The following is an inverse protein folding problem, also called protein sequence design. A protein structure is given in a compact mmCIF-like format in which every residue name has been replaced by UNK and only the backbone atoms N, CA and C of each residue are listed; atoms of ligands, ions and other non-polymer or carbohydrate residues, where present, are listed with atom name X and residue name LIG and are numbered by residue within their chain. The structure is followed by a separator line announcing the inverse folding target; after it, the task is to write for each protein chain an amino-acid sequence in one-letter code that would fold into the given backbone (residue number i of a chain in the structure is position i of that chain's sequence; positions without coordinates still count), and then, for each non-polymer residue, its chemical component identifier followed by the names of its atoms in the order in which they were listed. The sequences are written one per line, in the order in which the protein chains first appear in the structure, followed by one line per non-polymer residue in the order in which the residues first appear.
data_IF_545302564992
#
_entry.id   IF_545302564992
#
_cell.length_a   1.000
_cell.length_b   1.000
_cell.length_c   1.000
_cell.angle_alpha   90.00
_cell.angle_beta   90.00
_cell.angle_gamma   90.00
#
_symmetry.space_group_name_H-M   'P 1'
#
loop_
_entity.id
_entity.type
_entity.pdbx_description
1 polymer ?
#
# COMPACT_ATOMS: atom_id res chain seq x y z
N UNK A 1 6.63 -13.85 -17.92
CA UNK A 1 7.31 -12.82 -17.01
C UNK A 1 6.58 -12.05 -15.81
N UNK A 2 5.36 -12.43 -15.42
CA UNK A 2 4.65 -11.98 -14.97
C UNK A 2 4.47 -11.14 -13.35
N UNK A 3 5.51 -11.46 -12.46
CA UNK A 3 5.80 -10.54 -11.39
C UNK A 3 7.40 -9.57 -11.35
N UNK A 4 8.16 -10.29 -12.15
CA UNK A 4 9.18 -9.19 -12.95
C UNK A 4 8.03 -8.87 -14.11
N UNK A 5 6.75 -8.67 -14.23
CA UNK A 5 5.60 -8.57 -15.27
C UNK A 5 4.17 -8.66 -14.27
N UNK A 6 4.19 -8.38 -13.12
CA UNK A 6 3.25 -8.33 -11.70
C UNK A 6 3.90 -7.29 -10.65
N UNK A 7 5.35 -7.84 -9.77
CA UNK A 7 6.02 -6.74 -9.01
C UNK A 7 7.41 -7.42 -8.44
N UNK A 8 8.29 -8.56 -9.42
CA UNK A 8 9.52 -9.66 -8.78
C UNK A 8 10.66 -8.89 -9.34
N UNK A 9 11.43 -9.34 -7.99
CA UNK A 9 13.40 -9.23 -8.14
C UNK A 9 13.71 -8.03 -7.45
N UNK A 10 13.66 -7.87 -6.07
CA UNK A 10 13.99 -6.81 -5.34
C UNK A 10 13.51 -4.92 -5.82
N UNK A 11 12.73 -5.13 -6.06
CA UNK A 11 12.16 -3.15 -6.90
C UNK A 11 12.65 -2.16 -5.81
N UNK A 12 13.56 -2.10 -5.71
CA UNK A 12 14.16 -0.56 -5.45
C UNK A 12 13.04 0.83 -5.22
N UNK A 13 12.62 0.75 -6.28
CA UNK A 13 11.53 1.80 -6.27
C UNK A 13 10.72 1.77 -5.48
N UNK A 14 9.72 0.54 -5.88
CA UNK A 14 8.71 -0.15 -4.48
C UNK A 14 8.88 0.12 -2.59
N UNK A 15 10.54 -0.37 -2.76
CA UNK A 15 10.95 -0.14 -1.48
C UNK A 15 11.14 1.28 -0.65
N UNK A 16 11.50 2.73 -2.12
CA UNK A 16 12.03 3.61 -1.89
C UNK A 16 10.49 4.07 -1.31
N UNK A 17 9.71 4.13 -2.05
CA UNK A 17 8.18 4.38 -2.23
C UNK A 17 7.20 4.15 -0.71
N UNK A 18 7.69 2.61 -0.43
CA UNK A 18 7.06 2.32 0.57
C UNK A 18 7.72 2.92 1.92
N UNK A 19 8.75 3.08 1.94
CA UNK A 19 9.69 4.06 2.86
C UNK A 19 9.29 4.95 3.24
N UNK A 20 9.66 6.01 2.03
CA UNK A 20 8.62 7.39 1.95
C UNK A 20 7.38 7.87 2.51
N UNK A 21 6.15 6.42 2.32
CA UNK A 21 4.90 6.59 2.59
C UNK A 21 5.21 6.58 3.71
N UNK A 22 5.86 5.26 4.77
CA UNK A 22 5.74 5.36 5.91
C UNK A 22 5.79 6.93 6.58
N UNK A 23 6.94 7.68 6.04
CA UNK A 23 7.38 8.31 6.87
C UNK A 23 6.49 9.77 6.35
N UNK A 24 5.60 9.49 5.46
CA UNK A 24 4.67 10.60 5.27
C UNK A 24 3.06 10.14 5.91
N UNK A 25 3.15 9.23 5.96
CA UNK A 25 1.62 8.64 6.84
C UNK A 25 1.91 9.11 8.40
N UNK A 26 3.09 8.32 8.83
CA UNK A 26 3.78 9.19 9.88
C UNK A 26 3.26 10.78 10.17
N UNK A 27 4.03 11.41 9.64
CA UNK A 27 3.77 13.15 9.58
C UNK A 27 2.65 13.49 9.31
N UNK A 28 1.63 12.93 8.56
CA UNK A 28 0.53 13.50 8.05
C UNK A 28 -0.55 12.99 9.22
N UNK A 29 -0.25 11.96 10.13
CA UNK A 29 -1.28 11.83 11.17
C UNK A 29 -0.63 12.27 12.37
N UNK A 30 0.58 13.00 12.54
CA UNK A 30 1.01 13.65 13.88
C UNK A 30 0.19 15.02 13.43
N UNK A 31 -0.07 15.29 12.41
CA UNK A 31 -0.48 16.81 12.07
C UNK A 31 -2.17 16.31 11.64
N UNK A 32 -2.70 15.68 11.61
CA UNK A 32 -4.00 15.37 11.26
C UNK A 32 -4.93 16.21 11.86
N UNK A 33 -5.61 16.87 11.55
CA UNK A 33 -7.43 17.58 12.16
C UNK A 33 -8.41 16.54 11.83
N UNK A 34 -8.83 15.67 13.66
CA UNK A 34 -9.46 14.45 13.38
C UNK A 34 -11.10 14.79 12.83
N UNK A 35 -11.19 16.27 13.47
CA UNK A 35 -12.64 16.38 12.78
C UNK A 35 -12.81 16.43 11.65
N UNK A 36 -11.64 16.70 10.39
CA UNK A 36 -11.72 16.93 8.79
C UNK A 36 -11.30 15.26 8.79
N UNK A 37 -10.53 14.79 9.03
CA UNK A 37 -10.08 13.31 8.77
C UNK A 37 -10.36 12.54 9.92
N UNK A 38 -11.42 11.98 10.54
CA UNK A 38 -11.62 11.38 11.51
C UNK A 38 -10.67 10.08 11.77
N UNK A 39 -10.35 8.91 10.38
CA UNK A 39 -10.02 7.99 9.91
C UNK A 39 -7.99 8.17 10.02
N UNK A 40 -7.30 7.61 10.00
CA UNK A 40 -5.96 8.04 10.67
C UNK A 40 -5.35 7.04 8.98
N UNK A 41 -4.34 8.30 8.16
CA UNK A 41 -3.47 7.66 7.07
C UNK A 41 -3.10 6.31 7.12
N UNK A 42 -2.97 6.07 6.18
CA UNK A 42 -1.92 4.31 6.16
C UNK A 42 -1.29 4.59 5.03
N UNK A 43 -0.19 3.73 5.13
CA UNK A 43 0.94 3.81 3.82
C UNK A 43 0.22 3.42 2.76
N UNK A 44 -1.23 2.83 2.09
CA UNK A 44 -2.24 2.56 1.09
C UNK A 44 -2.15 3.78 0.41
N UNK A 45 -2.50 4.91 1.85
CA UNK A 45 -2.36 6.60 1.00
C UNK A 45 -1.57 7.09 0.32
N UNK A 46 -0.33 6.82 0.30
CA UNK A 46 0.56 7.37 0.23
C UNK A 46 1.69 6.25 -0.95
N UNK A 47 1.36 5.43 -0.97
CA UNK A 47 2.14 4.35 -2.48
C UNK A 47 0.92 3.44 -2.90
N UNK A 48 0.51 4.12 -4.22
CA UNK A 48 -0.87 3.53 -5.23
C UNK A 48 0.11 2.74 -5.57
N UNK A 49 1.36 2.89 -5.99
CA UNK A 49 1.83 1.15 -6.74
C UNK A 49 1.84 -0.08 -5.55
N UNK A 50 1.05 0.01 -4.33
CA UNK A 50 1.34 -0.80 -3.59
C UNK A 50 -0.30 -1.78 -3.47
N UNK A 51 -1.62 -0.75 -4.19
CA UNK A 51 -2.84 -1.58 -4.21
C UNK A 51 -2.64 -2.98 -4.68
N UNK A 52 -1.91 -3.62 -5.69
CA UNK A 52 -1.97 -4.71 -5.47
C UNK A 52 -1.88 -6.09 -4.92
N UNK A 53 -0.35 -5.32 -3.58
CA UNK A 53 -0.43 -6.39 -2.98
C UNK A 53 -1.62 -6.40 -1.21
N UNK A 54 -2.89 -5.87 -1.70
CA UNK A 54 -3.98 -5.80 -0.83
C UNK A 54 -4.24 -7.31 -0.42
N UNK A 55 -4.45 -7.17 1.17
CA UNK A 55 -4.72 -8.85 1.66
C UNK A 55 -5.91 -8.65 1.03
N UNK A 56 -6.28 -10.39 -0.06
CA UNK A 56 -7.75 -10.36 0.30
C UNK A 56 -8.28 -11.14 0.93
N UNK A 57 -9.94 -11.23 1.15
CA UNK A 57 -9.94 -12.38 1.81
C UNK A 57 -9.65 -14.09 1.08
N UNK A 58 -10.31 -15.23 1.72
CA UNK A 58 -9.87 -16.46 1.50
C UNK A 58 -10.80 -16.58 0.19
N UNK A 59 -12.06 -16.15 0.14
CA UNK A 59 -13.11 -16.58 -0.95
C UNK A 59 -12.69 -15.50 -2.00
N UNK A 60 -12.16 -14.43 -1.66
CA UNK A 60 -11.75 -13.67 -2.59
C UNK A 60 -10.40 -14.58 -3.68
N UNK A 61 -9.53 -15.02 -2.91
CA UNK A 61 -8.50 -15.65 -3.78
C UNK A 61 -9.09 -16.79 -3.95
N UNK A 62 -9.98 -17.76 -3.36
CA UNK A 62 -10.38 -19.36 -4.18
C UNK A 62 -11.75 -18.56 -5.61
N UNK A 63 -12.11 -17.18 -6.12
CA UNK A 63 -12.36 -17.43 -6.75
C UNK A 63 -11.79 -16.74 -8.27
N UNK A 64 -10.31 -16.89 -7.99
CA UNK A 64 -8.94 -16.72 -9.03
C UNK A 64 -8.80 -17.60 -9.43
N UNK A 65 -9.00 -18.86 -8.77
CA UNK A 65 -8.49 -19.82 -9.12
C UNK A 65 -9.47 -20.93 -10.33
N UNK A 66 -10.48 -20.25 -10.59
CA UNK A 66 -10.86 -21.08 -11.81
C UNK A 66 -10.65 -20.44 -13.27
#
# INVERSE_FOLDING_TARGET
MKFRQRRGSLHLGMRIERSVAVLAALTANVHRDHQKRPAPYTVADFAPHEHDNREISLEEAMSTWA
#
